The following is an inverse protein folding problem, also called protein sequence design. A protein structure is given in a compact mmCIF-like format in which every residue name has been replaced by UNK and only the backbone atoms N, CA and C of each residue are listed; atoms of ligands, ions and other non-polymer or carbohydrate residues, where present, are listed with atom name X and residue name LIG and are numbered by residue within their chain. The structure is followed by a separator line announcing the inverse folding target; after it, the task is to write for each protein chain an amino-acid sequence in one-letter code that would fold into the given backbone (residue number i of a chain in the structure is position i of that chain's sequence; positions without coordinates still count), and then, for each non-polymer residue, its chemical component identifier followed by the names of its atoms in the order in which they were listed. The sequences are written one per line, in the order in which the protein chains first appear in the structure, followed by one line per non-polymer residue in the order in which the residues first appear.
data_IF_575923993153
#
_entry.id   IF_575923993153
#
_cell.length_a   1.000
_cell.length_b   1.000
_cell.length_c   1.000
_cell.angle_alpha   90.00
_cell.angle_beta   90.00
_cell.angle_gamma   90.00
#
_symmetry.space_group_name_H-M   'P 1'
#
loop_
_entity.id
_entity.type
_entity.pdbx_description
1 polymer ?
#
# COMPACT_ATOMS: atom_id res chain seq x y z
N UNK A 1 -6.31 -23.09 27.64
CA UNK A 1 -6.96 -22.32 27.53
C UNK A 1 -6.37 -21.71 26.73
N UNK A 2 -6.93 -21.29 25.58
CA UNK A 2 -6.06 -20.50 24.52
C UNK A 2 -7.41 -19.40 24.67
N UNK A 3 -6.85 -18.01 25.46
CA UNK A 3 -8.23 -17.20 25.80
C UNK A 3 -8.28 -16.07 24.07
N UNK A 4 -9.40 -16.25 23.40
CA UNK A 4 -9.83 -15.20 22.41
C UNK A 4 -9.44 -13.70 22.60
N UNK A 5 -8.59 -13.13 22.69
CA UNK A 5 -7.92 -11.60 22.89
C UNK A 5 -8.70 -10.59 21.81
N UNK A 6 -9.99 -9.93 22.01
CA UNK A 6 -10.57 -9.03 20.96
C UNK A 6 -9.43 -7.77 20.46
N UNK A 7 -9.22 -8.11 18.91
CA UNK A 7 -7.88 -6.97 18.60
C UNK A 7 -8.71 -6.14 18.52
N UNK A 8 -8.41 -5.04 19.04
CA UNK A 8 -8.65 -3.92 19.35
C UNK A 8 -8.02 -2.33 18.05
N UNK A 9 -8.53 -1.24 17.31
CA UNK A 9 -7.38 -0.15 16.15
C UNK A 9 -6.40 0.20 16.74
N UNK A 10 -6.57 -0.20 18.25
CA UNK A 10 -5.30 0.02 19.34
C UNK A 10 -4.12 -0.58 19.41
N UNK A 11 -4.52 -1.95 19.44
CA UNK A 11 -3.65 -2.93 18.98
C UNK A 11 -3.08 -3.34 18.04
N UNK A 12 -3.88 -2.72 16.80
CA UNK A 12 -2.87 -2.90 15.53
C UNK A 12 -1.70 -1.72 15.23
N UNK A 13 -2.00 -0.65 16.54
CA UNK A 13 -0.57 0.02 16.40
C UNK A 13 0.70 -0.33 17.29
N UNK A 14 0.52 -1.53 17.60
CA UNK A 14 1.60 -2.23 18.32
C UNK A 14 2.21 -3.54 17.21
N UNK A 15 3.64 -3.49 17.25
CA UNK A 15 4.49 -4.66 16.77
C UNK A 15 3.81 -6.13 17.82
N UNK A 16 3.66 -6.87 16.91
CA UNK A 16 3.47 -8.01 17.62
C UNK A 16 4.40 -8.96 18.35
N UNK A 17 4.04 -8.74 19.52
CA UNK A 17 5.39 -9.63 20.13
C UNK A 17 5.43 -11.34 20.37
N UNK A 18 6.04 -11.95 20.04
CA UNK A 18 6.25 -14.09 19.96
C UNK A 18 6.16 -14.18 21.50
N UNK A 19 6.10 -15.56 22.04
CA UNK A 19 6.02 -16.18 22.94
C UNK A 19 6.83 -15.24 24.45
N UNK A 20 8.53 -14.75 23.72
CA UNK A 20 9.61 -14.90 24.38
C UNK A 20 9.23 -12.61 24.20
N UNK A 21 8.18 -12.70 24.49
CA UNK A 21 8.37 -10.73 24.09
C UNK A 21 9.37 -10.20 22.76
N UNK A 22 10.07 -11.05 21.97
CA UNK A 22 10.50 -10.75 21.26
C UNK A 22 9.85 -10.31 19.99
N UNK A 23 10.37 -8.80 18.81
CA UNK A 23 9.88 -8.49 18.26
C UNK A 23 9.44 -9.17 17.07
N UNK A 24 8.24 -9.81 16.30
CA UNK A 24 8.45 -10.19 14.87
C UNK A 24 8.32 -8.89 13.99
N UNK A 25 9.44 -9.94 13.02
CA UNK A 25 9.69 -9.19 11.89
C UNK A 25 8.47 -9.37 10.26
N UNK A 26 8.04 -7.86 10.49
CA UNK A 26 7.61 -8.08 9.31
C UNK A 26 5.71 -7.53 9.43
N UNK A 27 5.65 -7.42 10.70
CA UNK A 27 4.49 -6.91 11.35
C UNK A 27 5.29 -5.60 11.98
N UNK A 28 5.95 -5.21 11.76
CA UNK A 28 6.24 -3.49 12.31
C UNK A 28 4.97 -2.66 12.20
N UNK A 29 4.90 -1.55 13.38
CA UNK A 29 4.03 -0.84 13.46
C UNK A 29 3.99 -0.10 12.15
N UNK A 30 2.72 -0.38 11.62
CA UNK A 30 2.24 0.94 10.49
C UNK A 30 2.98 2.30 10.72
N UNK A 31 3.79 2.77 10.35
CA UNK A 31 4.21 4.33 10.28
C UNK A 31 3.19 5.11 10.07
N UNK A 32 1.95 5.90 11.76
CA UNK A 32 1.59 6.87 10.95
C UNK A 32 1.77 7.79 10.10
N UNK A 33 2.75 8.29 9.69
CA UNK A 33 2.83 9.10 8.57
C UNK A 33 2.50 8.49 7.32
N UNK A 34 2.86 6.73 7.01
CA UNK A 34 2.30 6.14 5.82
C UNK A 34 1.40 5.85 5.84
N UNK A 35 -0.13 6.01 6.60
CA UNK A 35 -1.66 6.82 6.73
C UNK A 35 -1.65 7.37 5.41
N UNK A 36 -0.89 8.05 4.49
CA UNK A 36 -1.02 8.04 3.00
C UNK A 36 -1.84 7.11 1.98
N UNK A 37 -2.51 6.67 1.98
CA UNK A 37 -3.12 5.56 1.17
C UNK A 37 -4.46 6.59 0.94
N UNK A 38 -3.70 7.55 0.71
CA UNK A 38 -4.93 8.28 -0.66
C UNK A 38 -5.48 7.29 -1.52
N UNK A 39 -6.79 6.87 -1.40
CA UNK A 39 -7.07 5.75 -2.62
C UNK A 39 -6.61 6.22 -3.80
N UNK A 40 -6.50 5.44 -5.02
CA UNK A 40 -6.22 5.42 -6.15
C UNK A 40 -6.54 6.55 -7.08
N UNK A 41 -6.23 7.46 -7.36
CA UNK A 41 -7.90 8.27 -8.27
C UNK A 41 -8.14 7.28 -9.35
N UNK A 42 -9.56 7.20 -9.10
CA UNK A 42 -10.08 7.15 -10.42
C UNK A 42 -9.64 6.74 -11.82
N UNK A 43 -9.70 5.68 -12.75
CA UNK A 43 -8.77 6.24 -14.11
C UNK A 43 -10.01 7.08 -14.92
N UNK A 44 -11.25 7.47 -15.09
CA UNK A 44 -11.86 8.39 -15.40
C UNK A 44 -11.21 9.55 -15.07
N UNK A 45 -11.35 9.70 -14.07
CA UNK A 45 -10.58 11.24 -13.18
C UNK A 45 -8.86 11.61 -13.64
N UNK A 46 -8.31 10.95 -14.29
CA UNK A 46 -6.74 10.66 -15.00
C UNK A 46 -6.33 11.58 -15.66
N UNK A 47 -6.20 12.57 -15.82
CA UNK A 47 -5.52 13.31 -17.16
C UNK A 47 -5.09 12.02 -18.06
N UNK A 48 -6.04 11.92 -19.60
CA UNK A 48 -5.05 11.34 -20.17
C UNK A 48 -3.55 11.61 -21.12
N UNK A 49 -2.56 11.54 -20.75
CA UNK A 49 -1.13 12.23 -20.85
C UNK A 49 -0.63 11.55 -22.37
N UNK A 50 -2.05 10.81 -23.43
CA UNK A 50 -1.44 10.71 -24.85
C UNK A 50 -0.89 11.88 -25.87
N UNK A 51 0.07 11.95 -25.67
CA UNK A 51 0.57 13.45 -26.82
C UNK A 51 0.48 12.52 -28.01
N UNK A 52 0.90 11.68 -27.67
CA UNK A 52 1.62 10.97 -29.28
C UNK A 52 0.35 10.10 -30.31
N UNK A 53 0.17 10.53 -31.09
CA UNK A 53 -0.88 9.72 -32.43
C UNK A 53 0.25 8.34 -32.99
N UNK A 54 -0.76 7.46 -33.05
CA UNK A 54 -0.11 6.80 -33.77
C UNK A 54 0.30 6.95 -35.28
N UNK A 55 0.46 8.00 -35.94
CA UNK A 55 0.50 8.83 -36.82
C UNK A 55 1.80 9.45 -36.57
N UNK A 56 2.18 9.51 -35.06
CA UNK A 56 3.58 10.47 -34.92
C UNK A 56 4.61 9.30 -34.36
N UNK A 57 4.47 7.97 -34.92
CA UNK A 57 5.24 7.15 -34.83
C UNK A 57 5.95 7.15 -36.00
N UNK A 58 7.46 6.94 -36.24
CA UNK A 58 8.07 7.03 -37.38
C UNK A 58 7.48 5.77 -37.89
N UNK A 59 7.17 6.06 -39.28
CA UNK A 59 7.25 4.69 -40.45
C UNK A 59 9.02 3.99 -39.84
N UNK A 60 8.21 2.68 -39.61
CA UNK A 60 9.56 2.02 -39.68
C UNK A 60 10.46 2.02 -41.29
N UNK A 61 11.40 2.67 -41.21
CA UNK A 61 11.97 3.47 -42.17
C UNK A 61 12.61 1.76 -42.91
N UNK A 62 12.22 1.71 -44.42
CA UNK A 62 13.17 1.27 -44.95
C UNK A 62 14.55 -0.18 -45.24
#
# INVERSE_FOLDING_TARGET
MMTERKVTDGDMTKTPEGPLNDSLPGREKADPRTSGSQPPEKVENRPMVSKVKPKDYPDRGA
#
